data_IF_315409183541
#
_entry.id   IF_315409183541
#
_cell.length_a   1.000
_cell.length_b   1.000
_cell.length_c   1.000
_cell.angle_alpha   90.00
_cell.angle_beta   90.00
_cell.angle_gamma   90.00
#
_symmetry.space_group_name_H-M   'P 1'
#
loop_
_entity.id
_entity.type
_entity.pdbx_description
1 polymer ?
#
# COMPACT_ATOMS: atom_id res chain seq x y z
N UNK A 1 -4.47 -15.03 0.61
CA UNK A 1 -4.95 -13.53 0.40
C UNK A 1 -4.18 -13.08 -0.28
N UNK A 2 -4.83 -11.57 -0.77
CA UNK A 2 -3.91 -10.81 -1.56
C UNK A 2 -2.87 -10.00 -0.98
N UNK A 3 -1.43 -10.00 -1.96
CA UNK A 3 -0.47 -8.72 -1.65
C UNK A 3 -0.81 -7.04 -1.48
N UNK A 4 -0.49 -6.84 -0.49
CA UNK A 4 -0.73 -4.88 -0.06
C UNK A 4 -0.47 -4.58 -1.31
N UNK A 5 0.60 -4.93 -2.71
CA UNK A 5 0.53 -4.48 -4.16
C UNK A 5 -0.92 -4.62 -4.53
N UNK A 6 -1.11 -5.78 -4.99
CA UNK A 6 -2.25 -6.38 -5.55
C UNK A 6 -3.30 -5.51 -5.33
N UNK A 7 -3.45 -5.51 -3.95
CA UNK A 7 -4.59 -3.96 -2.89
C UNK A 7 -4.55 -2.88 -3.73
N UNK A 8 -3.34 -2.00 -3.59
CA UNK A 8 -2.68 -1.28 -4.42
C UNK A 8 -3.18 -0.95 -6.07
N UNK A 9 -3.14 -2.05 -6.13
CA UNK A 9 -2.77 -2.18 -8.06
C UNK A 9 -4.31 -1.75 -8.42
N UNK A 10 -5.24 -3.11 -7.61
CA UNK A 10 -6.67 -2.42 -7.59
C UNK A 10 -7.14 -1.50 -7.56
N UNK A 11 -6.59 -0.68 -6.46
CA UNK A 11 -7.44 0.44 -6.35
C UNK A 11 -7.15 1.89 -7.65
N UNK A 12 -5.44 1.76 -8.33
CA UNK A 12 -4.97 2.15 -9.07
C UNK A 12 -6.17 2.11 -10.60
N UNK A 13 -6.43 0.71 -10.93
CA UNK A 13 -6.91 0.43 -11.75
C UNK A 13 -8.74 1.01 -11.46
N UNK A 14 -9.31 1.52 -10.70
CA UNK A 14 -10.86 2.46 -10.49
C UNK A 14 -10.43 3.75 -10.85
N UNK A 15 -9.33 4.63 -11.22
CA UNK A 15 -8.91 5.88 -11.67
C UNK A 15 -9.48 5.99 -12.74
N UNK A 16 -10.36 7.24 -12.61
CA UNK A 16 -11.49 7.74 -14.04
C UNK A 16 -12.72 7.10 -13.84
N UNK A 17 -12.93 5.79 -13.49
CA UNK A 17 -14.28 4.41 -13.20
C UNK A 17 -15.49 5.76 -12.54
N UNK A 18 -16.38 5.53 -12.71
CA UNK A 18 -17.98 5.61 -11.66
C UNK A 18 -18.05 4.43 -11.45
N UNK A 19 -18.13 4.20 -10.04
CA UNK A 19 -18.64 3.03 -9.34
C UNK A 19 -19.80 2.80 -8.38
N UNK A 20 -20.46 2.44 -8.74
CA UNK A 20 -22.55 2.57 -8.20
C UNK A 20 -22.55 1.12 -7.98
N UNK A 21 -22.23 0.65 -6.90
CA UNK A 21 -22.51 -0.60 -6.01
C UNK A 21 -23.97 -0.71 -5.81
N UNK A 22 -24.66 0.23 -5.10
CA UNK A 22 -25.65 0.38 -4.52
C UNK A 22 -27.05 0.91 -5.50
N UNK A 23 -26.68 1.37 -6.34
CA UNK A 23 -27.44 2.16 -6.97
C UNK A 23 -28.49 3.42 -6.37
N UNK A 24 -27.72 3.67 -5.56
CA UNK A 24 -28.20 4.88 -5.09
C UNK A 24 -27.27 6.06 -4.66
N UNK A 25 -28.22 6.98 -5.09
CA UNK A 25 -27.16 8.88 -5.08
C UNK A 25 -26.04 8.42 -5.96
N UNK A 26 -26.20 7.99 -6.99
CA UNK A 26 -24.75 7.60 -7.91
C UNK A 26 -23.25 7.22 -7.60
N UNK A 27 -22.46 7.36 -8.12
CA UNK A 27 -20.57 6.76 -7.64
C UNK A 27 -20.59 7.73 -6.17
N UNK A 28 -20.84 7.38 -5.53
CA UNK A 28 -20.56 8.16 -4.22
C UNK A 28 -18.72 7.37 -3.48
N UNK A 29 -18.29 8.21 -2.28
CA UNK A 29 -16.47 7.26 -1.74
C UNK A 29 -17.14 6.47 -1.39
N UNK A 30 -18.47 5.98 -1.07
CA UNK A 30 -18.43 4.36 -0.24
C UNK A 30 -18.54 3.53 -1.05
N UNK A 31 -19.09 3.71 -2.78
CA UNK A 31 -19.56 2.53 -3.69
C UNK A 31 -18.12 2.04 -3.84
N UNK A 32 -16.51 2.88 -4.30
CA UNK A 32 -15.51 2.31 -4.33
C UNK A 32 -15.05 1.25 -3.04
N UNK A 33 -15.47 1.71 -2.07
CA UNK A 33 -14.81 0.96 -0.81
C UNK A 33 -15.75 -0.27 -0.57
N UNK A 34 -17.16 -0.06 -1.05
CA UNK A 34 -18.15 -1.60 -1.28
C UNK A 34 -17.64 -2.30 -2.51
N UNK A 35 -17.11 -2.15 -3.52
CA UNK A 35 -16.35 -2.19 -5.15
C UNK A 35 -15.01 -3.36 -4.12
N UNK A 36 -14.07 -2.11 -3.56
CA UNK A 36 -12.82 -3.07 -2.76
C UNK A 36 -12.76 -4.33 -1.47
N UNK A 37 -13.82 -3.96 -0.47
CA UNK A 37 -14.31 -5.07 -0.15
C UNK A 37 -15.02 -5.92 -0.41
N UNK A 38 -15.74 -6.14 -1.17
CA UNK A 38 -16.25 -7.09 -2.19
C UNK A 38 -15.24 -7.94 -3.22
N UNK A 39 -14.45 -7.54 -3.83
CA UNK A 39 -13.36 -7.85 -4.39
C UNK A 39 -12.18 -8.67 -3.77
N UNK A 40 -11.99 -8.24 -2.22
CA UNK A 40 -11.01 -8.71 -1.34
C UNK A 40 -11.53 -9.48 -0.29
N UNK A 41 -13.02 -9.60 -0.02
CA UNK A 41 -13.30 -10.63 1.36
C UNK A 41 -14.78 -10.92 0.43
N UNK A 42 -15.04 -10.48 -0.71
CA UNK A 42 -16.31 -11.22 -0.83
C UNK A 42 -17.66 -10.89 0.16
N UNK A 43 -17.10 -9.65 0.88
CA UNK A 43 -17.94 -8.94 2.18
C UNK A 43 -18.99 -7.70 1.69
N UNK A 44 -20.53 -7.62 2.21
CA UNK A 44 -21.19 -6.28 1.82
C UNK A 44 -20.65 -5.57 3.15
N UNK A 45 -20.11 -4.38 2.82
CA UNK A 45 -20.51 -3.06 3.54
C UNK A 45 -21.29 -1.69 3.10
N UNK A 46 -21.83 -1.26 4.65
CA UNK A 46 -22.99 -0.59 3.79
C UNK A 46 -22.57 1.22 4.79
N UNK A 47 -23.54 1.93 4.63
CA UNK A 47 -23.31 3.31 5.71
C UNK A 47 -22.52 4.43 4.92
N UNK A 48 -22.88 5.33 5.58
CA UNK A 48 -21.86 6.44 5.05
C UNK A 48 -20.31 6.26 5.94
N UNK A 49 -19.49 7.00 5.00
CA UNK A 49 -17.97 7.04 5.01
C UNK A 49 -17.40 6.93 6.83
N UNK A 50 -18.29 7.79 7.23
CA UNK A 50 -18.37 7.96 9.09
C UNK A 50 -18.36 6.81 9.46
N UNK A 51 -19.47 5.88 9.36
CA UNK A 51 -19.86 4.77 9.85
C UNK A 51 -19.10 3.60 9.51
N UNK A 52 -18.22 3.87 8.65
CA UNK A 52 -16.95 2.74 8.75
C UNK A 52 -15.85 2.28 10.16
N UNK A 53 -15.99 3.58 10.86
CA UNK A 53 -15.53 3.43 11.87
C UNK A 53 -16.28 2.60 13.18
N UNK A 54 -17.09 1.83 13.23
CA UNK A 54 -18.19 1.10 13.76
C UNK A 54 -18.91 -0.30 13.22
N UNK A 55 -19.10 0.00 11.62
CA UNK A 55 -19.74 -1.08 11.47
C UNK A 55 -19.19 -2.50 11.38
N UNK A 56 -20.06 -3.19 10.89
CA UNK A 56 -19.20 -5.00 10.82
C UNK A 56 -17.88 -4.82 9.96
N UNK A 57 -16.91 -5.67 9.94
CA UNK A 57 -16.10 -5.71 8.89
C UNK A 57 -15.75 -7.04 8.66
N UNK A 58 -15.21 -7.54 7.25
CA UNK A 58 -14.64 -8.81 6.87
C UNK A 58 -13.74 -9.53 7.94
N UNK A 59 -14.14 -10.77 8.04
CA UNK A 59 -13.11 -11.60 9.13
C UNK A 59 -11.51 -11.36 8.71
N UNK A 60 -10.49 -10.77 9.61
CA UNK A 60 -9.46 -10.76 9.66
C UNK A 60 -9.06 -9.28 9.39
N UNK A 61 -10.12 -8.42 8.77
CA UNK A 61 -9.31 -6.93 8.78
C UNK A 61 -9.89 -6.40 10.11
N UNK A 62 -8.66 -5.19 10.27
CA UNK A 62 -8.46 -4.38 11.40
C UNK A 62 -9.12 -2.80 11.47
N UNK A 63 -9.45 -2.69 12.62
CA UNK A 63 -9.96 -0.63 12.45
C UNK A 63 -8.87 -0.41 13.18
N UNK A 64 -8.35 0.62 12.96
CA UNK A 64 -7.57 1.66 13.92
C UNK A 64 -7.99 2.64 14.36
N UNK A 65 -7.82 3.93 15.29
CA UNK A 65 -8.86 4.92 15.27
C UNK A 65 -7.14 5.62 15.13
N UNK A 66 -7.27 7.03 14.49
CA UNK A 66 -5.88 7.77 14.56
C UNK A 66 -4.98 7.64 15.91
N UNK A 67 -3.75 7.64 15.50
CA UNK A 67 -2.36 7.48 16.16
C UNK A 67 -2.16 5.73 17.07
N UNK A 68 -3.39 4.99 16.87
CA UNK A 68 -3.47 3.54 17.36
C UNK A 68 -2.21 2.76 15.97
N UNK A 69 -1.99 2.75 14.77
CA UNK A 69 -0.88 2.41 13.97
C UNK A 69 -0.75 3.51 13.05
N UNK A 70 0.03 2.95 12.63
CA UNK A 70 0.53 3.75 11.35
C UNK A 70 -0.12 3.21 10.04
N UNK A 71 -0.86 4.43 9.48
CA UNK A 71 -1.21 4.18 7.98
C UNK A 71 -0.41 3.47 6.66
N UNK A 72 -0.81 2.67 5.88
CA UNK A 72 0.16 2.32 5.27
C UNK A 72 -1.19 2.01 3.85
N UNK A 73 -0.10 1.98 2.31
CA UNK A 73 -0.56 1.52 1.44
C UNK A 73 -1.33 0.23 1.40
N UNK A 74 -2.81 0.23 1.11
CA UNK A 74 -4.20 -0.69 0.73
C UNK A 74 -4.88 -0.35 2.31
N UNK A 75 -4.18 0.34 2.83
CA UNK A 75 -5.54 0.61 4.00
C UNK A 75 -6.54 1.74 3.35
N UNK A 76 -7.64 1.73 4.03
CA UNK A 76 -9.12 2.33 3.80
C UNK A 76 -8.88 3.94 4.71
N UNK A 77 -9.24 4.67 4.51
CA UNK A 77 -8.33 5.56 5.18
C UNK A 77 -10.26 6.78 5.42
N UNK A 78 -10.31 7.36 6.87
CA UNK A 78 -11.44 7.86 6.86
C UNK A 78 -11.16 9.12 7.47
N UNK A 79 -11.93 9.97 6.55
CA UNK A 79 -11.65 11.41 7.03
C UNK A 79 -12.80 11.92 7.74
N UNK A 80 -13.04 12.57 8.64
CA UNK A 80 -14.29 13.98 9.48
C UNK A 80 -13.66 15.33 9.54
N UNK A 81 -14.14 16.16 8.75
CA UNK A 81 -14.04 17.24 8.80
C UNK A 81 -15.02 18.09 9.57
N UNK A 82 -15.18 17.99 10.63
CA UNK A 82 -15.90 18.32 12.06
C UNK A 82 -17.61 18.28 12.14
N UNK A 83 -18.05 19.42 12.59
CA UNK A 83 -19.63 19.05 12.81
C UNK A 83 -20.30 19.40 11.77
N UNK A 84 -19.47 19.82 10.64
CA UNK A 84 -20.69 20.26 9.38
C UNK A 84 -20.40 19.32 8.46
N UNK A 85 -19.32 18.22 8.56
CA UNK A 85 -19.43 16.87 8.27
C UNK A 85 -20.28 15.44 8.42
N UNK A 86 -21.47 15.47 7.90
CA UNK A 86 -22.55 15.21 8.35
C UNK A 86 -22.07 13.06 8.10
N UNK A 87 -21.87 13.12 6.99
CA UNK A 87 -21.36 11.49 6.31
C UNK A 87 -19.80 11.63 6.22
N UNK A 88 -18.70 12.34 6.56
CA UNK A 88 -17.54 11.51 6.04
C UNK A 88 -16.68 11.58 5.05
N UNK A 89 -16.16 10.97 5.17
CA UNK A 89 -14.62 10.64 3.44
C UNK A 89 -14.14 9.96 3.38
N UNK A 90 -14.00 9.14 2.68
CA UNK A 90 -13.52 7.34 2.18
C UNK A 90 -12.20 7.03 1.36
N UNK A 91 -11.33 6.53 1.14
CA UNK A 91 -10.58 6.12 0.29
C UNK A 91 -9.67 5.45 0.53
N UNK A 92 -8.79 4.71 -0.81
CA UNK A 92 -7.78 3.55 -0.50
C UNK A 92 -6.93 4.24 -0.44
N UNK A 93 -5.95 3.74 0.04
CA UNK A 93 -4.35 4.70 0.04
C UNK A 93 -3.21 3.61 -0.75
N UNK A 94 -2.73 4.38 -1.71
CA UNK A 94 -2.18 4.11 -2.49
C UNK A 94 -0.55 4.51 -2.33
N UNK A 95 -0.24 5.29 -1.27
CA UNK A 95 1.30 5.79 -0.87
C UNK A 95 1.10 6.81 0.23
N UNK A 96 1.99 6.60 0.73
CA UNK A 96 2.46 7.66 2.55
C UNK A 96 3.70 8.02 2.51
N UNK A 97 3.92 9.12 2.67
CA UNK A 97 5.25 9.68 2.63
C UNK A 97 5.08 11.14 3.88
N UNK A 98 5.57 10.94 5.01
CA UNK A 98 5.38 11.32 6.29
C UNK A 98 4.16 11.77 6.68
N UNK A 99 3.55 12.86 6.64
CA UNK A 99 1.98 12.89 6.94
C UNK A 99 1.47 13.34 5.55
N UNK A 100 1.63 13.03 4.02
CA UNK A 100 0.57 12.99 3.17
C UNK A 100 0.59 11.66 2.61
N UNK A 101 -0.72 11.30 3.26
CA UNK A 101 -1.45 10.28 2.64
C UNK A 101 -2.11 10.27 1.02
N UNK A 102 -1.57 9.51 0.07
CA UNK A 102 -2.01 9.73 -1.48
C UNK A 102 -2.99 8.19 -1.33
N UNK A 103 -4.05 9.02 -1.59
CA UNK A 103 -5.17 7.69 -1.79
C UNK A 103 -6.02 7.93 -3.44
N UNK A 104 -6.80 6.77 -3.68
CA UNK A 104 -7.72 6.54 -4.74
C UNK A 104 -9.22 7.43 -4.17
N UNK A 105 -9.76 8.39 -4.52
CA UNK A 105 -11.11 8.22 -3.91
C UNK A 105 -12.42 8.98 -5.00
N UNK A 106 -13.31 8.56 -4.69
CA UNK A 106 -14.69 8.87 -5.39
C UNK A 106 -15.23 9.79 -4.74
N UNK A 107 -15.72 10.58 -5.66
CA UNK A 107 -16.86 12.11 -5.31
C UNK A 107 -16.25 12.90 -5.12
N UNK A 108 -14.91 13.24 -5.38
CA UNK A 108 -14.58 14.16 -4.70
C UNK A 108 -14.55 15.51 -4.82
N UNK A 109 -15.40 15.60 -6.52
CA UNK A 109 -15.88 16.93 -6.99
C UNK A 109 -16.81 16.83 -7.56
N UNK A 110 -17.58 15.26 -7.31
CA UNK A 110 -19.37 14.74 -7.55
C UNK A 110 -20.41 15.91 -6.82
N UNK A 111 -21.56 15.84 -7.38
CA UNK A 111 -22.89 15.99 -6.69
C UNK A 111 -23.17 15.18 -5.81
N UNK A 112 -24.07 15.29 -5.18
CA UNK A 112 -25.03 14.59 -3.79
C UNK A 112 -25.54 13.36 -4.70
N UNK A 113 -26.45 13.84 -5.92
CA UNK A 113 -27.12 13.13 -6.73
C UNK A 113 -26.45 12.10 -7.32
N UNK A 114 -25.33 12.35 -8.59
CA UNK A 114 -24.57 12.00 -9.69
C UNK A 114 -23.23 11.25 -8.90
N UNK A 115 -22.67 11.67 -7.84
CA UNK A 115 -21.14 11.13 -7.59
C UNK A 115 -20.24 11.70 -8.74
N UNK A 116 -19.42 11.15 -8.05
CA UNK A 116 -18.00 11.48 -9.36
C UNK A 116 -17.06 10.34 -9.77
N UNK A 117 -16.31 10.70 -10.45
CA UNK A 117 -15.20 9.22 -10.40
C UNK A 117 -14.10 9.58 -9.89
N UNK A 118 -13.62 8.07 -9.74
CA UNK A 118 -12.38 8.01 -8.84
C UNK A 118 -11.15 8.52 -9.35
N UNK A 119 -10.33 9.22 -8.53
CA UNK A 119 -8.95 10.23 -8.70
C UNK A 119 -8.14 9.84 -7.67
N UNK A 120 -7.37 9.96 -8.05
CA UNK A 120 -6.07 10.38 -6.74
C UNK A 120 -6.09 11.48 -6.32
N UNK A 121 -6.09 11.36 -5.08
CA UNK A 121 -6.05 12.61 -4.18
C UNK A 121 -5.11 13.02 -3.19
N UNK A 122 -4.09 13.41 -2.76
CA UNK A 122 -3.16 13.93 -1.73
C UNK A 122 -3.38 14.59 -0.51
N UNK A 123 -3.82 14.64 0.50
CA UNK A 123 -3.87 15.08 1.85
C UNK A 123 -3.31 15.02 2.86
N UNK A 124 -2.73 16.04 3.76
CA UNK A 124 -2.35 15.58 5.20
C UNK A 124 -3.12 14.80 6.19
N UNK A 125 -3.36 14.83 6.86
CA UNK A 125 -3.66 13.63 8.05
C UNK A 125 -4.54 14.42 8.90
N UNK A 126 -4.47 15.86 8.70
CA UNK A 126 -5.23 16.54 9.98
C UNK A 126 -6.84 16.07 10.32
N UNK A 127 -7.43 15.68 9.50
CA UNK A 127 -8.64 15.20 9.15
C UNK A 127 -9.08 13.84 8.92
N UNK A 128 -7.62 13.05 9.10
CA UNK A 128 -7.71 11.43 9.44
C UNK A 128 -8.26 11.44 10.74
N UNK A 129 -9.33 10.40 10.82
CA UNK A 129 -10.05 9.55 12.18
C UNK A 129 -9.22 8.54 12.32
N UNK A 130 -9.55 7.73 11.31
CA UNK A 130 -9.22 6.18 11.46
C UNK A 130 -8.86 5.75 10.14
N UNK A 131 -8.68 4.16 9.91
CA UNK A 131 -8.75 3.53 8.79
C UNK A 131 -8.67 2.60 9.22
N UNK A 132 -8.89 1.42 8.04
CA UNK A 132 -9.60 -0.13 8.37
C UNK A 132 -8.25 -0.60 7.47
N UNK A 133 -7.42 -1.94 7.75
CA UNK A 133 -6.58 -2.29 6.97
C UNK A 133 -6.89 -4.41 6.82
N UNK A 134 -7.02 -4.49 5.98
CA UNK A 134 -7.29 -5.13 5.20
C UNK A 134 -6.09 -6.87 5.54
N UNK A 135 -6.79 -7.80 5.76
CA UNK A 135 -5.20 -9.06 5.89
C UNK A 135 -4.65 -8.88 4.45
N UNK A 136 -3.88 -8.12 4.77
CA UNK A 136 -2.91 -8.29 3.24
C UNK A 136 -1.90 -9.59 3.43
N UNK A 137 -1.48 -10.30 2.99
CA UNK A 137 -0.34 -11.02 2.94
C UNK A 137 0.85 -10.39 2.35
N UNK A 138 1.49 -9.61 3.43
CA UNK A 138 2.69 -9.01 3.62
C UNK A 138 4.01 -9.50 2.86
N UNK A 139 3.84 -11.14 2.40
CA UNK A 139 4.70 -11.51 2.08
C UNK A 139 5.74 -12.57 2.91
N UNK A 140 5.18 -12.97 3.85
CA UNK A 140 5.72 -13.56 4.84
C UNK A 140 6.49 -14.79 4.06
N UNK A 141 5.81 -15.15 2.71
CA UNK A 141 5.87 -16.44 1.89
C UNK A 141 7.30 -16.17 1.02
N UNK A 142 8.12 -15.08 1.49
CA UNK A 142 9.14 -15.63 0.27
C UNK A 142 10.08 -16.42 0.89
N UNK A 143 10.53 -17.43 -0.33
CA UNK A 143 11.35 -17.94 0.37
C UNK A 143 12.95 -16.97 -0.21
N UNK A 144 13.81 -17.48 1.25
CA UNK A 144 15.31 -17.05 0.68
C UNK A 144 15.87 -18.18 0.05
N UNK A 145 16.50 -17.67 -1.40
CA UNK A 145 17.32 -18.28 -2.24
C UNK A 145 18.56 -18.22 -1.65
N UNK A 146 19.47 -18.76 -0.94
CA UNK A 146 20.87 -19.24 -0.61
C UNK A 146 21.76 -18.71 -1.84
N UNK A 147 22.66 -17.26 -1.81
CA UNK A 147 23.63 -17.44 -2.68
C UNK A 147 24.85 -15.93 -2.46
N UNK A 148 25.91 -16.06 -2.51
CA UNK A 148 26.87 -15.09 -1.82
C UNK A 148 27.49 -14.35 -3.03
N UNK A 149 27.62 -13.34 -2.55
CA UNK A 149 27.55 -12.51 -3.39
C UNK A 149 28.15 -10.98 -3.35
N UNK A 150 28.68 -9.55 -4.27
CA UNK A 150 28.64 -8.59 -3.54
C UNK A 150 27.87 -7.65 -4.54
N UNK A 151 27.26 -6.90 -4.47
CA UNK A 151 26.56 -6.06 -5.31
C UNK A 151 27.12 -4.50 -5.29
N UNK A 152 27.20 -3.71 -6.43
CA UNK A 152 27.80 -2.28 -6.26
C UNK A 152 26.54 -1.63 -6.83
N UNK A 153 26.06 -0.44 -5.97
CA UNK A 153 25.11 0.08 -6.79
C UNK A 153 25.72 1.39 -7.77
N UNK A 154 24.93 1.79 -8.67
CA UNK A 154 25.07 1.81 -9.92
C UNK A 154 23.77 3.02 -10.07
N UNK A 155 22.49 2.96 -9.80
CA UNK A 155 21.82 4.12 -9.34
C UNK A 155 22.23 4.92 -8.23
N UNK A 156 21.52 6.06 -8.25
CA UNK A 156 21.70 7.00 -7.55
C UNK A 156 21.23 6.61 -5.94
N UNK A 157 20.63 6.05 -5.78
CA UNK A 157 20.12 5.76 -3.76
C UNK A 157 19.12 4.14 -4.58
N UNK A 158 19.39 3.36 -3.87
CA UNK A 158 18.30 1.94 -3.27
C UNK A 158 18.24 1.91 -1.43
N UNK A 159 16.91 2.23 -1.43
CA UNK A 159 16.47 1.63 0.41
C UNK A 159 17.14 0.62 0.85
N UNK A 160 17.57 0.33 2.01
CA UNK A 160 17.46 -0.89 2.91
C UNK A 160 16.34 -0.93 3.39
N UNK A 161 15.74 -1.67 3.76
CA UNK A 161 14.39 -1.96 4.37
C UNK A 161 14.34 -3.39 5.65
N UNK A 162 13.48 -3.60 6.50
CA UNK A 162 13.40 -4.31 7.21
C UNK A 162 13.26 -6.03 6.78
N UNK A 163 12.63 -5.87 5.64
CA UNK A 163 11.82 -7.12 4.34
C UNK A 163 11.81 -6.57 3.12
N UNK A 164 11.24 -7.92 2.26
CA UNK A 164 11.80 -7.54 0.65
C UNK A 164 10.23 -7.44 0.41
N UNK A 165 10.06 -5.79 0.47
CA UNK A 165 9.21 -5.36 0.44
C UNK A 165 9.06 -3.52 0.01
N UNK A 166 8.31 -3.16 -1.12
CA UNK A 166 8.97 -1.25 -1.35
C UNK A 166 7.82 -0.88 -0.06
N UNK A 167 6.78 -1.27 0.57
CA UNK A 167 6.35 -1.10 1.92
C UNK A 167 7.02 -1.08 3.58
N UNK A 168 7.77 -2.05 3.09
CA UNK A 168 8.38 -2.15 4.27
C UNK A 168 8.89 -1.19 5.03
N UNK A 169 9.24 -0.69 6.15
CA UNK A 169 10.12 0.06 6.89
C UNK A 169 11.70 0.43 5.78
N UNK A 170 12.06 1.42 5.69
CA UNK A 170 13.14 1.73 5.20
C UNK A 170 13.47 2.28 6.30
N UNK A 171 15.56 1.86 6.84
CA UNK A 171 16.19 1.50 8.04
C UNK A 171 17.70 2.20 7.34
N UNK A 172 17.93 2.02 5.91
CA UNK A 172 19.08 2.83 5.70
C UNK A 172 18.98 3.00 3.96
N UNK A 173 20.21 3.42 3.43
CA UNK A 173 20.06 3.79 1.83
C UNK A 173 21.25 3.41 1.62
N UNK A 174 22.24 2.91 0.29
CA UNK A 174 23.04 2.94 -0.33
C UNK A 174 22.94 3.30 -1.79
N UNK A 175 23.88 4.57 -1.92
CA UNK A 175 24.12 5.39 -2.57
C UNK A 175 25.00 4.72 -4.19
N UNK A 176 25.54 5.14 -5.39
CA UNK A 176 26.45 4.74 -6.10
C UNK A 176 27.83 5.24 -5.73
N UNK A 177 28.73 3.73 -5.90
CA UNK A 177 29.38 3.16 -5.98
C UNK A 177 29.65 1.92 -4.87
N UNK A 178 28.62 2.15 -3.64
CA UNK A 178 28.66 1.62 -2.31
C UNK A 178 28.33 0.31 -2.64
N UNK A 179 29.31 -0.72 -2.11
CA UNK A 179 28.96 -2.28 -2.01
C UNK A 179 28.70 -2.71 -0.88
N UNK A 180 27.75 -4.31 -1.40
CA UNK A 180 26.54 -4.61 -0.37
C UNK A 180 27.42 -6.27 -0.09
N UNK A 181 27.46 -6.34 0.37
CA UNK A 181 27.64 -8.15 0.27
C UNK A 181 26.52 -8.91 0.99
N UNK A 182 25.79 -9.73 0.04
CA UNK A 182 25.14 -10.40 0.57
C UNK A 182 24.96 -12.08 0.48
N UNK A 183 23.86 -12.68 1.22
CA UNK A 183 24.48 -14.21 1.75
C UNK A 183 22.94 -15.03 1.35
N UNK A 184 22.01 -14.16 0.30
CA UNK A 184 20.37 -14.83 -0.11
C UNK A 184 19.97 -13.63 -1.20
N UNK A 185 18.72 -14.08 -2.02
CA UNK A 185 18.77 -13.35 -2.05
C UNK A 185 16.41 -13.93 -2.12
N UNK A 186 15.50 -12.70 -2.60
CA UNK A 186 14.14 -13.00 -2.50
C UNK A 186 13.65 -12.66 -3.59
N UNK A 187 12.67 -12.96 -4.40
CA UNK A 187 11.68 -12.65 -5.34
C UNK A 187 10.30 -11.84 -4.63
N UNK A 188 10.44 -10.82 -4.47
CA UNK A 188 8.99 -10.55 -4.16
C UNK A 188 8.66 -9.16 -4.98
N UNK A 189 7.05 -9.21 -5.35
CA UNK A 189 6.75 -7.50 -5.61
C UNK A 189 6.99 -7.30 -6.88
N UNK A 190 7.72 -8.06 -7.87
CA UNK A 190 8.59 -7.89 -9.08
C UNK A 190 9.42 -7.51 -8.79
N UNK A 191 10.45 -7.48 -7.91
CA UNK A 191 11.34 -7.14 -7.57
C UNK A 191 12.41 -8.64 -7.01
N UNK A 192 14.15 -8.39 -7.55
CA UNK A 192 14.69 -9.23 -6.97
C UNK A 192 15.58 -8.27 -5.28
N UNK A 193 15.44 -8.93 -4.58
CA UNK A 193 15.77 -8.24 -2.92
C UNK A 193 17.41 -9.36 -2.71
N UNK A 194 18.19 -8.60 -2.93
CA UNK A 194 19.45 -9.34 -1.69
C UNK A 194 19.38 -8.85 -0.56
N UNK A 195 19.72 -10.19 0.01
CA UNK A 195 19.66 -9.81 1.90
C UNK A 195 20.95 -10.20 2.20
N UNK A 196 20.77 -9.30 3.45
CA UNK A 196 22.25 -9.38 4.35
C UNK A 196 21.88 -8.84 5.99
N UNK A 197 22.88 -10.05 6.90
CA UNK A 197 22.91 -9.47 8.69
C UNK A 197 23.88 -8.41 8.69
N UNK A 198 22.76 -7.10 9.28
CA UNK A 198 23.53 -5.89 9.28
C UNK A 198 24.45 -6.06 10.49
N UNK A 199 25.30 -4.99 11.31
CA UNK A 199 26.36 -5.15 12.47
C UNK A 199 25.59 -5.32 13.78
N UNK A 200 24.32 -5.21 13.49
CA UNK A 200 23.51 -5.05 14.72
C UNK A 200 22.68 -6.97 14.60
N UNK A 201 22.92 -7.79 13.72
CA UNK A 201 22.59 -8.35 13.96
C UNK A 201 20.74 -8.94 13.16
N UNK A 202 20.37 -7.50 12.82
CA UNK A 202 19.17 -7.64 11.93
C UNK A 202 19.55 -8.12 10.66
N UNK A 203 18.13 -8.79 9.50
CA UNK A 203 18.10 -8.67 8.49
C UNK A 203 17.72 -8.25 7.82
N UNK A 204 18.40 -7.61 6.90
CA UNK A 204 17.96 -6.10 5.76
C UNK A 204 17.58 -6.55 4.39
N UNK A 205 17.14 -6.08 3.69
CA UNK A 205 17.19 -6.27 2.33
C UNK A 205 17.02 -4.72 1.20
N UNK A 206 17.53 -5.49 0.23
CA UNK A 206 17.48 -4.16 -0.56
C UNK A 206 17.60 -4.91 -2.07
N UNK A 207 16.38 -4.04 -2.60
CA UNK A 207 16.25 -4.40 -4.27
C UNK A 207 17.29 -3.95 -5.21
N UNK A 208 17.56 -4.58 -5.89
CA UNK A 208 18.85 -4.64 -6.65
C UNK A 208 18.20 -4.85 -8.71
N UNK A 209 16.96 -5.02 -8.67
CA UNK A 209 16.31 -4.24 -9.98
C UNK A 209 14.85 -5.33 -10.36
N UNK A 210 13.99 -5.01 -11.39
CA UNK A 210 13.14 -5.75 -11.75
C UNK A 210 12.88 -7.18 -12.54
N UNK A 211 12.17 -7.59 -12.19
CA UNK A 211 11.87 -9.20 -12.22
C UNK A 211 10.68 -9.37 -12.94
N UNK A 212 10.49 -9.98 -14.02
CA UNK A 212 9.16 -10.67 -14.39
C UNK A 212 9.19 -12.56 -14.71
N UNK A 213 8.33 -13.18 -14.33
CA UNK A 213 8.38 -14.66 -14.55
C UNK A 213 9.20 -15.26 -13.58
N UNK A 214 10.11 -14.78 -12.72
CA UNK A 214 10.99 -15.66 -12.07
C UNK A 214 12.58 -14.81 -12.86
N UNK A 215 12.58 -14.05 -13.84
CA UNK A 215 13.89 -13.67 -14.55
C UNK A 215 14.03 -12.23 -14.63
N UNK A 216 15.37 -11.59 -13.98
CA UNK A 216 15.47 -10.39 -13.87
C UNK A 216 15.85 -9.54 -15.52
N UNK A 217 14.95 -8.77 -15.29
CA UNK A 217 14.51 -7.97 -16.40
C UNK A 217 15.40 -6.47 -16.18
N UNK A 218 15.37 -5.93 -15.29
CA UNK A 218 16.81 -4.61 -15.07
C UNK A 218 17.52 -5.14 -13.96
N UNK A 219 18.56 -4.37 -13.98
CA UNK A 219 19.89 -4.37 -12.96
C UNK A 219 19.74 -2.42 -12.48
N UNK A 220 19.82 -2.58 -10.86
CA UNK A 220 20.26 -1.19 -10.44
C UNK A 220 21.76 -1.14 -10.00
N UNK A 221 22.93 -2.04 -10.28
CA UNK A 221 23.97 -2.19 -10.11
C UNK A 221 24.30 -3.60 -10.77
N UNK A 222 25.92 -3.46 -10.28
CA UNK A 222 26.90 -5.08 -10.96
C UNK A 222 26.84 -5.85 -9.64
N UNK A 223 26.64 -7.23 -10.51
CA UNK A 223 27.01 -8.05 -9.43
C UNK A 223 28.33 -8.90 -9.39
N UNK A 224 29.34 -8.97 -8.21
CA UNK A 224 30.63 -9.42 -8.69
C UNK A 224 30.98 -10.97 -7.95
N UNK A 225 31.17 -11.86 -8.26
CA UNK A 225 31.32 -13.10 -7.70
C UNK A 225 32.47 -12.96 -6.80
#
# INVERSE_FOLDING_TARGET
>A
MATQQIMVNWAKDQIYKWIDMDGAYGAQCVDLIMAYVKNFANFRVSGNAIDYLTNSLPNGWCRYRKGEATIAPGDIAIWHWGSWDKYGHIGIVIDVRSNIITSVEQNVDGTPERGGAAKIMARDDTYLVGFIRPPYDNGENWTRIPEQGRFIVEVTEINVRTKPSIFSQKVDSYTTGEKVFYDSYVINEGLIWISYISYKGERHYLATGACKNGQRISNWGQFLQ
#
